data_IF_640796311649
#
_entry.id   IF_640796311649
#
_cell.length_a   1.000
_cell.length_b   1.000
_cell.length_c   1.000
_cell.angle_alpha   90.00
_cell.angle_beta   90.00
_cell.angle_gamma   90.00
#
_symmetry.space_group_name_H-M   'P 1'
#
loop_
_entity.id
_entity.type
_entity.pdbx_description
1 polymer ?
#
# COMPACT_ATOMS: atom_id res chain seq x y z
N UNK A 1 26.47 -33.76 -59.63
CA UNK A 1 26.59 -35.11 -58.55
C UNK A 1 27.00 -34.80 -57.75
N UNK A 2 26.57 -34.28 -56.63
CA UNK A 2 26.84 -34.49 -54.96
C UNK A 2 28.59 -33.49 -54.69
N UNK A 3 29.25 -32.87 -53.41
CA UNK A 3 27.80 -32.48 -52.51
C UNK A 3 29.01 -31.54 -51.82
N UNK A 4 28.85 -29.49 -51.26
CA UNK A 4 29.68 -29.37 -50.23
C UNK A 4 28.59 -28.58 -48.90
N UNK A 5 28.23 -28.76 -48.20
CA UNK A 5 28.10 -28.40 -47.03
C UNK A 5 27.43 -27.17 -46.45
N UNK A 6 26.19 -26.81 -45.67
CA UNK A 6 26.23 -25.91 -45.05
C UNK A 6 27.06 -26.21 -43.40
N UNK A 7 27.90 -25.98 -42.96
CA UNK A 7 27.91 -25.55 -41.52
C UNK A 7 28.05 -24.24 -41.17
N UNK A 8 27.55 -23.67 -40.37
CA UNK A 8 27.66 -22.76 -39.19
C UNK A 8 26.52 -22.92 -38.12
N UNK A 9 27.43 -23.50 -36.65
CA UNK A 9 26.81 -23.43 -35.66
C UNK A 9 26.62 -22.22 -34.99
N UNK A 10 25.19 -21.76 -34.84
CA UNK A 10 25.11 -21.14 -33.71
C UNK A 10 25.12 -21.45 -32.78
N UNK A 11 26.03 -21.21 -31.74
CA UNK A 11 26.75 -20.90 -29.99
C UNK A 11 27.21 -19.44 -30.17
N UNK A 12 27.25 -18.66 -29.64
CA UNK A 12 27.74 -17.89 -28.75
C UNK A 12 26.49 -18.16 -27.11
N UNK A 13 26.87 -19.23 -26.01
CA UNK A 13 26.20 -19.43 -24.89
C UNK A 13 27.46 -19.63 -24.10
N UNK A 14 27.81 -18.50 -22.86
CA UNK A 14 28.54 -18.15 -21.92
C UNK A 14 28.21 -17.10 -21.21
N UNK A 15 27.52 -16.59 -20.12
CA UNK A 15 27.60 -17.64 -18.50
C UNK A 15 27.14 -16.63 -17.63
N UNK A 16 26.14 -17.27 -17.18
CA UNK A 16 26.13 -17.55 -15.96
C UNK A 16 26.07 -16.01 -15.01
N UNK A 17 25.05 -16.15 -13.70
CA UNK A 17 24.76 -16.97 -12.80
C UNK A 17 23.85 -15.95 -11.49
N UNK A 18 23.15 -15.62 -10.60
CA UNK A 18 23.08 -15.17 -9.63
C UNK A 18 22.13 -13.79 -9.34
N UNK A 19 20.60 -13.51 -8.91
CA UNK A 19 20.29 -14.65 -8.10
C UNK A 19 18.61 -14.49 -8.29
N UNK A 20 18.08 -15.94 -7.78
CA UNK A 20 16.84 -16.31 -7.17
C UNK A 20 17.11 -14.82 -5.66
N UNK A 21 16.36 -13.86 -5.56
CA UNK A 21 15.71 -12.91 -5.00
C UNK A 21 14.64 -12.59 -5.16
N UNK A 22 13.34 -14.12 -4.29
CA UNK A 22 11.91 -14.13 -4.10
C UNK A 22 10.78 -13.14 -4.76
N UNK A 23 10.42 -14.56 -5.60
CA UNK A 23 9.48 -14.96 -4.87
C UNK A 23 8.81 -14.32 -3.50
N UNK A 24 8.26 -13.43 -3.50
CA UNK A 24 7.68 -12.92 -2.48
C UNK A 24 6.96 -11.26 -2.62
N UNK A 25 5.99 -10.97 -3.51
CA UNK A 25 4.48 -10.70 -2.87
C UNK A 25 3.50 -10.79 -2.97
N UNK A 26 3.15 -13.04 -3.59
CA UNK A 26 1.51 -12.98 -4.31
C UNK A 26 1.12 -14.18 -3.18
N UNK A 27 2.33 -14.16 -1.90
CA UNK A 27 1.97 -14.74 -1.09
C UNK A 27 1.46 -14.07 0.13
N UNK A 28 0.45 -14.00 1.51
CA UNK A 28 0.08 -15.10 1.36
C UNK A 28 -1.48 -14.59 1.98
N UNK A 29 -2.03 -15.01 2.58
CA UNK A 29 -3.64 -14.60 2.55
C UNK A 29 -3.83 -14.20 4.55
N UNK A 30 -4.70 -13.82 4.40
CA UNK A 30 -5.42 -13.55 5.89
C UNK A 30 -4.28 -13.23 7.43
N UNK A 31 -4.27 -12.19 7.64
CA UNK A 31 -3.41 -11.96 8.60
C UNK A 31 -3.12 -10.13 9.26
N UNK A 32 -3.17 -9.66 9.73
CA UNK A 32 -4.01 -9.07 10.56
C UNK A 32 -4.34 -7.65 10.01
N UNK A 33 -5.41 -7.04 10.06
CA UNK A 33 -5.71 -5.58 9.61
C UNK A 33 -4.47 -4.78 9.90
N UNK A 34 -3.24 -4.83 9.27
CA UNK A 34 -2.01 -3.90 9.14
C UNK A 34 -2.20 -3.05 7.99
N UNK A 35 -2.95 -1.82 8.21
CA UNK A 35 -2.76 -0.62 7.53
C UNK A 35 -1.43 -0.58 7.16
N UNK A 36 -0.42 -0.82 5.92
CA UNK A 36 0.79 -0.11 5.66
C UNK A 36 0.62 0.83 5.19
N UNK A 37 1.67 1.47 5.05
CA UNK A 37 2.23 2.90 4.12
C UNK A 37 2.24 2.83 2.95
N UNK A 38 2.50 1.92 2.30
CA UNK A 38 2.41 1.31 0.65
C UNK A 38 1.11 1.31 0.39
N UNK A 39 0.10 0.62 1.59
CA UNK A 39 -1.12 0.58 1.22
C UNK A 39 -2.16 2.04 1.68
N UNK A 40 -1.74 3.11 2.17
CA UNK A 40 -2.22 4.53 2.58
C UNK A 40 -1.64 5.18 1.26
N UNK A 41 -0.16 4.73 0.91
CA UNK A 41 0.33 5.64 -0.18
C UNK A 41 -0.50 4.99 -1.81
N UNK A 42 -0.91 3.85 -1.76
CA UNK A 42 -1.84 3.37 -3.01
C UNK A 42 -2.79 4.14 -3.11
N UNK A 43 -3.64 4.68 -1.71
CA UNK A 43 -4.94 5.07 -1.66
C UNK A 43 -5.27 6.21 -1.93
N UNK A 44 -3.76 7.00 -1.62
CA UNK A 44 -3.71 8.35 -2.01
C UNK A 44 -3.14 8.47 -3.27
N UNK A 45 -2.96 7.43 -4.47
CA UNK A 45 -2.70 7.98 -5.42
C UNK A 45 -3.39 8.25 -6.62
N UNK A 46 -4.82 7.43 -6.13
CA UNK A 46 -6.03 7.95 -6.92
C UNK A 46 -6.04 9.74 -7.16
N UNK A 47 -5.62 10.36 -8.03
CA UNK A 47 -5.56 11.41 -8.50
C UNK A 47 -7.07 12.41 -8.63
N UNK A 48 -8.03 11.60 -8.80
CA UNK A 48 -9.22 12.02 -8.74
C UNK A 48 -9.73 12.53 -7.31
N UNK A 49 -9.17 11.61 -6.36
CA UNK A 49 -9.98 12.45 -5.26
C UNK A 49 -8.61 13.48 -4.55
N UNK A 50 -7.12 12.82 -4.82
CA UNK A 50 -6.08 13.67 -4.40
C UNK A 50 -4.92 13.99 -5.56
N UNK A 51 -5.48 15.41 -5.81
CA UNK A 51 -4.91 15.68 -7.37
C UNK A 51 -3.60 16.15 -6.83
N UNK A 52 -3.49 16.72 -5.27
CA UNK A 52 -2.10 17.54 -5.01
C UNK A 52 -1.55 16.25 -4.39
N UNK A 53 -1.57 15.11 -4.43
CA UNK A 53 -0.87 14.07 -3.53
C UNK A 53 0.48 13.54 -5.00
N UNK A 54 1.96 13.18 -5.07
CA UNK A 54 2.71 12.41 -4.87
C UNK A 54 2.18 11.23 -5.29
N UNK A 55 2.65 10.58 -6.54
CA UNK A 55 2.57 9.07 -6.40
C UNK A 55 3.28 8.18 -5.96
N UNK A 56 4.78 9.05 -5.35
CA UNK A 56 5.81 8.92 -4.40
C UNK A 56 6.19 9.75 -3.43
N UNK A 57 4.91 9.89 -3.18
CA UNK A 57 4.86 10.49 -1.19
C UNK A 57 5.63 9.36 0.05
N UNK A 58 6.80 10.06 0.34
CA UNK A 58 7.41 9.61 1.41
C UNK A 58 6.97 9.63 2.45
N UNK A 59 7.08 8.69 3.76
CA UNK A 59 6.31 8.52 4.89
C UNK A 59 6.21 9.91 5.62
N UNK A 60 7.20 10.69 5.65
CA UNK A 60 7.81 12.04 6.20
C UNK A 60 7.03 12.98 5.40
N UNK A 61 6.47 12.73 4.02
CA UNK A 61 6.47 14.20 3.52
C UNK A 61 5.02 14.71 4.08
N UNK A 62 5.08 16.35 3.51
CA UNK A 62 3.96 16.84 4.46
C UNK A 62 2.41 16.42 3.00
N UNK A 63 1.64 15.91 3.70
CA UNK A 63 0.79 16.00 3.05
C UNK A 63 -0.77 16.41 3.69
N UNK A 64 -1.54 16.91 2.54
CA UNK A 64 -2.41 17.62 2.89
C UNK A 64 -3.47 17.25 2.25
N UNK A 65 -4.26 16.66 3.46
CA UNK A 65 -5.85 16.06 3.17
C UNK A 65 -6.85 17.38 3.01
N UNK A 66 -7.84 17.11 1.71
CA UNK A 66 -9.18 18.02 1.84
C UNK A 66 -10.04 17.36 3.05
N UNK A 67 -11.13 18.07 3.32
CA UNK A 67 -12.09 17.36 3.80
C UNK A 67 -13.12 15.86 3.61
N UNK A 68 -12.73 15.88 2.17
CA UNK A 68 -13.49 14.88 1.14
C UNK A 68 -12.42 14.15 0.86
N UNK A 69 -11.38 14.21 0.59
CA UNK A 69 -10.07 13.17 0.80
C UNK A 69 -9.90 12.70 1.94
N UNK A 70 -9.56 12.75 3.21
CA UNK A 70 -10.12 12.37 4.54
C UNK A 70 -11.46 11.15 4.55
N UNK A 71 -12.05 11.96 4.68
CA UNK A 71 -13.78 11.12 4.29
C UNK A 71 -13.76 9.69 3.48
N UNK A 72 -13.19 10.05 2.17
CA UNK A 72 -12.83 9.19 1.51
C UNK A 72 -11.70 7.90 1.62
N UNK A 73 -10.82 8.53 2.14
CA UNK A 73 -9.93 7.30 2.43
C UNK A 73 -10.42 6.54 3.57
N UNK A 74 -11.38 7.43 4.86
CA UNK A 74 -11.68 6.52 6.10
C UNK A 74 -12.66 5.55 5.31
N UNK A 75 -13.50 5.84 4.64
CA UNK A 75 -14.24 4.92 3.96
C UNK A 75 -13.68 3.79 3.33
N UNK A 76 -12.57 3.95 1.97
CA UNK A 76 -12.22 3.16 1.64
C UNK A 76 -11.39 2.01 2.53
N UNK A 77 -10.99 2.49 3.59
CA UNK A 77 -10.25 1.85 4.71
C UNK A 77 -11.34 0.85 5.51
N UNK A 78 -12.58 1.56 5.69
CA UNK A 78 -13.64 1.21 6.31
C UNK A 78 -14.14 -0.23 5.25
N UNK A 79 -14.57 -0.24 4.36
CA UNK A 79 -15.00 -0.90 2.86
C UNK A 79 -13.71 -2.46 2.78
N UNK A 80 -12.31 -1.71 2.70
CA UNK A 80 -11.37 -2.70 2.05
C UNK A 80 -10.97 -3.61 3.20
N UNK A 81 -10.90 -2.86 4.43
CA UNK A 81 -10.57 -3.21 5.84
C UNK A 81 -11.32 -3.57 7.12
N UNK A 82 -12.13 -3.24 6.77
CA UNK A 82 -13.63 -3.76 8.17
C UNK A 82 -13.45 -2.72 9.09
N UNK A 83 -12.56 -1.53 8.94
CA UNK A 83 -12.04 -0.69 9.91
C UNK A 83 -12.71 0.51 9.96
N UNK A 84 -13.72 0.57 10.76
CA UNK A 84 -14.21 2.18 11.16
C UNK A 84 -13.18 2.63 11.78
N UNK A 85 -12.83 4.39 11.70
CA UNK A 85 -12.07 5.19 12.45
C UNK A 85 -12.61 6.04 12.54
N UNK A 86 -13.09 7.07 13.47
CA UNK A 86 -13.05 8.46 13.39
C UNK A 86 -12.44 9.20 14.36
N UNK A 87 -11.36 10.03 13.50
CA UNK A 87 -10.38 11.20 14.00
C UNK A 87 -11.03 12.09 14.66
N UNK A 88 -10.48 12.64 16.18
CA UNK A 88 -11.23 13.82 16.35
C UNK A 88 -10.59 15.26 16.06
N UNK A 89 -10.72 16.43 16.24
CA UNK A 89 -10.20 17.25 15.59
C UNK A 89 -8.74 17.41 15.64
N UNK A 90 -7.76 16.94 16.96
CA UNK A 90 -6.29 16.39 16.94
C UNK A 90 -5.68 15.55 16.41
N UNK A 91 -6.70 14.35 15.81
CA UNK A 91 -5.83 13.43 15.07
C UNK A 91 -6.05 14.31 13.65
N UNK A 92 -7.13 14.80 13.35
CA UNK A 92 -7.03 15.35 11.93
C UNK A 92 -6.34 16.59 12.10
N UNK A 93 -5.58 17.19 12.83
CA UNK A 93 -4.30 18.13 12.47
C UNK A 93 -3.24 17.38 12.58
N UNK A 94 -3.15 16.03 13.07
CA UNK A 94 -1.70 15.30 12.93
C UNK A 94 -1.64 14.40 11.69
N UNK A 95 -2.78 14.34 10.60
CA UNK A 95 -2.82 13.54 9.86
C UNK A 95 -1.98 14.71 8.39
N UNK A 96 -1.17 14.83 8.61
CA UNK A 96 -0.05 16.07 8.06
C UNK A 96 1.21 14.85 7.16
N UNK A 97 1.11 13.33 7.30
CA UNK A 97 2.14 12.98 6.76
C UNK A 97 1.70 11.84 6.48
N UNK A 98 2.14 11.12 5.92
CA UNK A 98 1.96 9.84 5.52
C UNK A 98 2.07 8.35 6.63
N UNK A 99 3.26 8.92 7.30
CA UNK A 99 3.53 8.15 8.49
C UNK A 99 2.57 8.10 9.68
N UNK A 100 2.03 9.83 10.04
CA UNK A 100 1.09 9.66 11.23
C UNK A 100 0.04 9.32 10.81
N UNK A 101 -0.54 9.65 9.39
CA UNK A 101 -2.02 9.13 9.59
C UNK A 101 -1.59 7.13 9.47
N UNK A 102 -0.90 6.40 8.79
CA UNK A 102 -0.53 5.15 8.95
C UNK A 102 -0.34 4.31 10.48
N UNK A 103 0.24 5.31 11.00
CA UNK A 103 0.00 5.25 12.83
C UNK A 103 -1.26 5.51 13.04
N UNK A 104 -2.05 5.88 13.14
CA UNK A 104 -3.35 6.61 13.34
C UNK A 104 -3.94 5.19 12.99
N UNK A 105 -4.02 4.98 11.75
CA UNK A 105 -5.18 3.89 11.15
C UNK A 105 -4.93 2.27 11.74
N UNK A 106 -3.48 2.32 12.34
CA UNK A 106 -2.76 1.37 12.97
C UNK A 106 -3.49 1.13 14.00
N UNK A 107 -3.47 2.50 14.93
CA UNK A 107 -3.64 2.44 16.46
C UNK A 107 -5.19 2.52 16.85
N UNK A 108 -6.11 2.63 15.17
CA UNK A 108 -7.56 2.55 15.12
C UNK A 108 -7.92 0.74 15.39
N UNK A 109 -6.32 0.76 14.58
CA UNK A 109 -7.02 -1.42 14.64
C UNK A 109 -6.78 -1.95 15.92
N UNK A 110 -5.73 -1.40 16.39
CA UNK A 110 -5.18 -1.97 17.50
C UNK A 110 -6.70 -1.68 18.72
N UNK A 111 -7.08 -0.08 18.49
CA UNK A 111 -7.79 0.07 19.55
C UNK A 111 -9.33 -0.80 19.61
N UNK A 112 -9.63 -1.15 18.24
CA UNK A 112 -10.71 -1.90 18.31
C UNK A 112 -10.88 -3.47 18.99
N UNK A 113 -9.63 -3.77 18.72
CA UNK A 113 -9.54 -4.79 19.59
C UNK A 113 -9.97 -5.08 21.46
N UNK A 114 -9.69 -3.98 21.86
CA UNK A 114 -9.85 -3.56 23.33
C UNK A 114 -11.53 -2.53 23.32
N UNK A 115 -11.89 -2.55 22.58
CA UNK A 115 -12.88 -1.12 22.13
C UNK A 115 -14.71 -1.84 22.17
N UNK A 116 -14.71 -3.72 22.43
CA UNK A 116 -15.88 -4.20 22.09
C UNK A 116 -17.22 -3.85 23.07
N UNK A 117 -17.15 -2.46 23.13
CA UNK A 117 -18.74 -1.94 23.43
C UNK A 117 -19.36 -1.79 22.52
N UNK A 118 -20.35 -3.28 21.92
CA UNK A 118 -21.14 -3.53 21.28
C UNK A 118 -22.50 -2.26 21.64
N UNK A 119 -22.19 -1.03 21.42
CA UNK A 119 -23.57 0.21 21.41
C UNK A 119 -25.18 -0.67 20.14
N UNK A 120 -25.26 -1.64 21.18
CA UNK A 120 -26.82 -2.14 20.62
C UNK A 120 -27.82 -0.72 20.63
N UNK A 121 -28.35 -0.35 19.24
CA UNK A 121 -29.35 0.12 19.53
C UNK A 121 -30.78 0.33 18.16
#
# INVERSE_FOLDING_TARGET
MSAKAPASPVTEASASSVAEASARSLTEASAPSVVTAGTVRELLSDRKIFPGVPDDLGDDAELVLDSLGLVWLLHVVEERYGLVVEPGDEDIEGLTSLRRLTEFLNAAGAGAVEGGERVDR
#
